data_IF_691962913392
#
_entry.id   IF_691962913392
#
_cell.length_a   1.000
_cell.length_b   1.000
_cell.length_c   1.000
_cell.angle_alpha   90.00
_cell.angle_beta   90.00
_cell.angle_gamma   90.00
#
_symmetry.space_group_name_H-M   'P 1'
#
loop_
_entity.id
_entity.type
_entity.pdbx_description
1 polymer ?
#
# COMPACT_ATOMS: atom_id res chain seq x y z
N UNK A 1 -13.83 -1.51 11.52
CA UNK A 1 -11.89 -1.61 11.24
C UNK A 1 -11.55 -1.02 12.17
N UNK A 2 -11.34 -1.57 13.09
CA UNK A 2 -10.80 -1.31 14.17
C UNK A 2 -9.26 -1.65 14.18
N UNK A 3 -8.15 -0.97 14.90
CA UNK A 3 -7.06 -1.72 14.21
C UNK A 3 -5.83 -1.30 12.98
N UNK A 4 -6.69 -0.57 12.13
CA UNK A 4 -6.14 0.11 11.26
C UNK A 4 -5.14 1.41 11.21
N UNK A 5 -4.06 1.13 10.53
CA UNK A 5 -3.12 2.34 10.81
C UNK A 5 -3.42 3.65 10.08
N UNK A 6 -2.88 4.73 10.63
CA UNK A 6 -2.86 6.18 10.06
C UNK A 6 -1.88 6.46 10.17
N UNK A 7 -0.98 6.71 9.12
CA UNK A 7 0.23 7.60 9.08
C UNK A 7 0.05 8.98 8.07
N UNK A 8 0.46 10.14 8.44
CA UNK A 8 0.73 11.44 8.51
C UNK A 8 2.16 11.58 8.70
N UNK A 9 2.54 13.09 7.55
CA UNK A 9 3.59 13.48 7.66
C UNK A 9 3.08 15.39 7.97
N UNK A 10 3.40 16.30 8.61
CA UNK A 10 3.49 17.62 8.75
C UNK A 10 4.68 18.22 8.25
N UNK A 11 4.41 19.27 7.65
CA UNK A 11 5.18 20.31 7.38
C UNK A 11 5.16 21.57 7.71
N UNK A 12 6.34 21.87 8.40
CA UNK A 12 6.14 23.96 8.39
C UNK A 12 8.01 24.23 8.51
N UNK A 13 8.07 25.24 8.09
CA UNK A 13 8.86 25.89 7.73
C UNK A 13 9.93 25.19 7.18
N UNK A 14 9.67 24.26 6.13
CA UNK A 14 10.59 23.53 5.47
C UNK A 14 11.18 22.16 6.63
N UNK A 15 10.61 22.09 7.69
CA UNK A 15 10.67 20.72 8.52
C UNK A 15 9.86 20.14 8.75
N UNK A 16 9.71 18.39 9.13
CA UNK A 16 8.90 17.55 8.70
C UNK A 16 9.23 16.62 9.73
N UNK A 17 7.93 16.22 10.29
CA UNK A 17 7.22 15.27 10.81
C UNK A 17 6.44 14.07 10.86
N UNK A 18 6.43 13.25 11.68
CA UNK A 18 5.60 11.81 11.38
C UNK A 18 4.95 11.94 12.59
N UNK A 19 3.37 11.40 12.26
CA UNK A 19 2.50 10.76 13.39
C UNK A 19 2.07 9.52 12.83
N UNK A 20 1.86 8.96 13.43
CA UNK A 20 1.11 7.54 13.25
C UNK A 20 -0.23 7.44 14.50
N UNK A 21 -1.45 6.68 13.94
CA UNK A 21 -2.37 6.52 14.62
C UNK A 21 -3.38 5.63 14.31
N UNK A 22 -4.47 4.76 15.31
CA UNK A 22 -5.08 3.96 14.79
C UNK A 22 -6.56 4.89 14.29
N UNK A 23 -7.09 3.89 14.06
CA UNK A 23 -8.48 3.89 13.60
C UNK A 23 -9.30 2.79 14.99
N UNK A 24 -10.39 4.09 15.29
CA UNK A 24 -11.20 3.60 16.13
C UNK A 24 -11.98 2.15 15.97
N UNK A 25 -12.84 1.61 16.86
CA UNK A 25 -13.87 0.97 16.76
C UNK A 25 -15.42 1.52 15.75
N UNK A 26 -15.30 3.25 15.67
CA UNK A 26 -16.49 3.49 15.14
C UNK A 26 -16.22 4.33 13.71
N UNK A 27 -14.78 3.88 13.42
CA UNK A 27 -13.89 4.73 12.31
C UNK A 27 -13.53 6.05 12.26
N UNK A 28 -12.91 6.18 13.41
CA UNK A 28 -12.54 7.92 13.90
C UNK A 28 -11.25 7.56 13.86
N UNK A 29 -10.23 8.62 13.63
CA UNK A 29 -8.86 8.42 14.01
C UNK A 29 -8.49 9.67 14.41
N UNK A 30 -7.50 10.47 15.33
CA UNK A 30 -6.66 11.50 15.27
C UNK A 30 -5.43 11.55 15.58
N UNK A 31 -4.80 12.79 14.83
CA UNK A 31 -3.87 12.84 14.52
C UNK A 31 -3.02 13.88 15.00
N UNK A 32 -2.75 13.43 16.08
CA UNK A 32 -1.90 14.88 16.94
C UNK A 32 0.04 15.22 16.33
N UNK A 33 0.09 17.14 16.57
CA UNK A 33 1.12 16.93 16.31
C UNK A 33 1.56 18.03 16.61
N UNK A 34 2.90 18.19 17.03
CA UNK A 34 3.08 19.12 17.72
C UNK A 34 3.49 21.02 17.42
N UNK A 35 2.82 20.76 16.10
CA UNK A 35 2.75 22.44 15.24
C UNK A 35 1.95 22.86 15.75
N UNK A 36 1.58 24.13 16.36
CA UNK A 36 0.82 25.39 16.15
C UNK A 36 0.77 25.67 14.61
N UNK A 37 -0.45 25.69 14.19
CA UNK A 37 -1.01 26.25 13.13
C UNK A 37 -0.20 27.98 12.76
N UNK A 38 -0.14 28.19 11.44
CA UNK A 38 -0.14 27.43 10.21
C UNK A 38 0.55 26.08 10.14
N UNK A 39 0.26 25.08 9.41
CA UNK A 39 0.95 23.90 8.86
C UNK A 39 0.47 23.04 7.73
N UNK A 40 1.14 22.41 6.77
CA UNK A 40 0.58 21.52 5.66
C UNK A 40 0.42 20.00 6.64
N UNK A 41 -0.63 19.51 6.12
CA UNK A 41 -0.48 17.78 6.59
C UNK A 41 -0.75 17.11 5.33
N UNK A 42 -0.20 15.91 4.49
CA UNK A 42 -0.43 14.82 3.78
C UNK A 42 0.39 13.59 3.93
N UNK A 43 0.15 12.95 2.95
CA UNK A 43 0.68 11.76 3.02
C UNK A 43 -0.28 10.65 3.81
N UNK A 44 -1.52 10.83 3.94
CA UNK A 44 -2.04 10.11 4.90
C UNK A 44 -3.02 8.56 4.40
N UNK A 45 -1.73 8.00 4.40
CA UNK A 45 -2.42 6.30 4.04
C UNK A 45 -3.17 5.47 5.34
N UNK A 46 -3.86 4.76 4.96
CA UNK A 46 -4.79 3.76 5.83
C UNK A 46 -3.68 2.39 5.45
N UNK A 47 -3.12 2.00 6.47
CA UNK A 47 -2.94 0.64 6.33
C UNK A 47 -3.10 -0.15 7.06
N UNK A 48 -4.08 -1.59 6.46
CA UNK A 48 -4.39 -2.84 7.13
C UNK A 48 -2.85 -3.91 6.87
N UNK A 49 -3.54 -4.94 8.01
CA UNK A 49 -2.75 -5.59 8.05
C UNK A 49 -2.99 -6.64 6.60
N UNK A 50 -2.09 -6.80 5.70
CA UNK A 50 -1.97 -7.72 4.31
C UNK A 50 -2.25 -8.75 4.56
N UNK A 51 -2.12 -9.71 5.54
CA UNK A 51 -2.42 -11.38 5.87
C UNK A 51 -3.49 -11.96 4.74
N UNK A 52 -4.39 -12.02 6.03
CA UNK A 52 -6.14 -12.81 5.22
C UNK A 52 -6.57 -12.18 4.89
N UNK A 53 -6.96 -12.44 3.73
CA UNK A 53 -7.54 -11.40 2.42
C UNK A 53 -9.36 -11.03 3.55
N UNK A 54 -9.27 -9.81 3.85
CA UNK A 54 -10.64 -9.14 4.18
C UNK A 54 -11.14 -8.41 3.94
N UNK A 55 -11.18 -7.64 2.73
CA UNK A 55 -12.13 -7.44 1.40
C UNK A 55 -11.66 -6.03 1.40
N UNK A 56 -10.54 -5.45 2.39
CA UNK A 56 -10.04 -3.98 2.36
C UNK A 56 -8.80 -4.05 1.74
N UNK A 57 -8.41 -3.08 0.80
CA UNK A 57 -7.54 -2.65 0.26
C UNK A 57 -6.04 -2.79 1.58
N UNK A 58 -5.20 -3.01 1.62
CA UNK A 58 -4.03 -3.35 2.51
C UNK A 58 -3.66 -1.79 2.66
N UNK A 59 -3.50 -0.79 1.31
CA UNK A 59 -3.05 0.66 1.74
C UNK A 59 -3.94 1.40 0.68
N UNK A 60 -4.35 2.19 1.55
CA UNK A 60 -5.33 3.22 0.31
C UNK A 60 -4.60 5.03 0.94
N UNK A 61 -4.58 5.81 0.11
CA UNK A 61 -4.24 7.41 0.49
C UNK A 61 -6.01 7.89 0.66
N UNK A 62 -5.72 8.44 1.77
CA UNK A 62 -7.19 8.73 2.22
C UNK A 62 -7.16 10.45 1.91
N UNK A 63 -6.35 10.99 2.22
CA UNK A 63 -6.27 12.57 1.78
C UNK A 63 -4.77 13.09 1.12
N UNK A 64 -5.10 13.97 0.02
CA UNK A 64 -4.08 15.01 -0.31
C UNK A 64 -3.15 16.10 0.42
N UNK A 65 -2.30 16.77 0.06
CA UNK A 65 -1.97 17.64 1.37
C UNK A 65 -3.02 18.67 1.71
N UNK A 66 -3.12 19.48 2.64
CA UNK A 66 -4.27 20.29 3.20
C UNK A 66 -3.85 21.09 4.32
N UNK A 67 -3.93 22.11 4.10
CA UNK A 67 -3.72 23.43 5.46
C UNK A 67 -4.18 23.38 6.41
N UNK A 68 -3.46 22.73 7.40
CA UNK A 68 -4.01 23.17 8.75
C UNK A 68 -4.04 24.80 9.34
N UNK A 69 -5.13 25.21 9.80
CA UNK A 69 -5.48 26.53 9.99
C UNK A 69 -5.62 27.39 11.28
N UNK A 70 -6.27 25.64 11.86
CA UNK A 70 -7.29 26.46 13.64
C UNK A 70 -6.73 24.79 14.04
N UNK A 71 -6.53 24.87 15.22
CA UNK A 71 -6.22 24.02 16.39
C UNK A 71 -6.24 22.75 16.37
N UNK A 72 -7.89 22.55 15.92
CA UNK A 72 -8.74 21.62 15.20
C UNK A 72 -9.37 21.55 13.98
N UNK A 73 -8.89 20.34 13.29
CA UNK A 73 -9.09 20.99 11.33
C UNK A 73 -9.61 19.31 11.50
N UNK A 74 -10.86 19.30 10.31
CA UNK A 74 -11.41 18.08 9.93
C UNK A 74 -10.41 17.81 9.07
N UNK A 75 -10.37 16.56 8.87
CA UNK A 75 -9.91 16.62 7.58
C UNK A 75 -10.12 15.72 6.46
N UNK A 76 -11.74 15.26 6.67
CA UNK A 76 -12.89 14.72 5.58
C UNK A 76 -13.33 13.44 6.65
N UNK A 77 -13.98 13.10 5.06
CA UNK A 77 -14.39 11.75 5.61
C UNK A 77 -14.46 11.03 4.51
N UNK A 78 -13.87 9.40 4.30
CA UNK A 78 -13.30 8.66 3.16
C UNK A 78 -13.96 7.95 3.37
N UNK A 79 -14.59 7.41 2.14
CA UNK A 79 -15.20 6.01 1.91
C UNK A 79 -13.85 5.05 1.38
N UNK A 80 -13.80 3.56 2.44
CA UNK A 80 -12.97 3.04 1.68
C UNK A 80 -13.31 2.20 1.12
N UNK A 81 -12.86 1.76 -0.60
CA UNK A 81 -13.79 0.82 -1.22
C UNK A 81 -13.68 -0.31 -0.98
N UNK A 82 -14.14 -1.37 -1.41
CA UNK A 82 -13.85 -2.72 -1.42
C UNK A 82 -12.71 -3.17 -2.39
N UNK A 83 -11.90 -3.75 -1.80
CA UNK A 83 -10.93 -4.80 -2.46
C UNK A 83 -11.25 -6.37 -2.76
N UNK A 84 -11.02 -6.44 -4.08
CA UNK A 84 -10.92 -7.86 -4.43
C UNK A 84 -9.62 -8.65 -4.30
N UNK A 85 -9.78 -10.24 -4.45
CA UNK A 85 -8.65 -10.56 -4.81
C UNK A 85 -7.87 -10.79 -5.85
N UNK A 86 -6.54 -10.57 -6.30
CA UNK A 86 -6.34 -10.43 -7.83
C UNK A 86 -4.63 -11.13 -7.44
N UNK A 87 -4.53 -12.27 -8.19
CA UNK A 87 -3.77 -12.93 -8.16
C UNK A 87 -2.52 -12.29 -8.66
N UNK A 88 -1.09 -12.18 -8.57
CA UNK A 88 0.32 -11.63 -9.48
C UNK A 88 1.15 -12.88 -9.60
N UNK A 89 1.59 -12.71 -10.59
CA UNK A 89 2.82 -13.93 -10.82
C UNK A 89 3.97 -13.34 -11.10
N UNK A 90 5.27 -13.50 -10.61
CA UNK A 90 6.56 -12.86 -11.09
C UNK A 90 7.05 -14.33 -11.48
N UNK A 91 7.57 -14.09 -12.51
CA UNK A 91 8.81 -15.10 -13.99
C UNK A 91 9.60 -14.20 -14.17
N UNK A 92 10.80 -15.22 -14.41
CA UNK A 92 12.14 -15.05 -15.32
C UNK A 92 11.55 -14.49 -17.15
N UNK A 93 12.73 -14.31 -17.35
CA UNK A 93 13.02 -13.84 -19.25
C UNK A 93 12.22 -15.35 -19.55
N UNK A 94 12.78 -16.73 -19.21
CA UNK A 94 11.97 -17.79 -19.75
C UNK A 94 10.73 -18.61 -19.40
N UNK A 95 9.82 -17.36 -18.82
CA UNK A 95 8.58 -17.87 -18.31
C UNK A 95 8.75 -18.97 -16.94
N UNK A 96 10.20 -18.82 -16.28
CA UNK A 96 10.14 -19.71 -14.98
C UNK A 96 9.42 -18.91 -14.12
N UNK A 97 8.93 -19.69 -12.99
CA UNK A 97 8.49 -18.48 -11.66
C UNK A 97 9.24 -18.52 -10.78
N UNK A 98 9.35 -17.40 -10.32
CA UNK A 98 9.96 -17.03 -9.24
C UNK A 98 9.70 -17.66 -7.89
N UNK A 99 10.15 -18.37 -7.26
CA UNK A 99 10.22 -19.16 -6.04
C UNK A 99 10.79 -17.78 -4.70
N UNK A 100 10.02 -17.86 -3.34
CA UNK A 100 10.77 -16.89 -2.44
C UNK A 100 11.32 -15.75 -3.09
N UNK A 101 11.01 -14.90 -3.55
CA UNK A 101 11.19 -13.39 -4.68
C UNK A 101 10.65 -12.49 -3.16
N UNK A 102 11.64 -11.60 -2.97
CA UNK A 102 11.55 -11.09 -1.72
C UNK A 102 12.67 -9.73 -1.74
N UNK A 103 12.13 -8.95 -1.41
CA UNK A 103 10.82 -8.52 -0.81
C UNK A 103 10.53 -7.70 -2.06
N UNK A 104 8.90 -8.18 -1.77
CA UNK A 104 8.09 -7.35 -2.86
C UNK A 104 7.34 -6.66 -2.58
N UNK A 105 7.11 -5.60 -2.96
CA UNK A 105 6.19 -4.11 -2.42
C UNK A 105 4.79 -3.57 -3.02
N UNK A 106 3.76 -3.55 -3.15
CA UNK A 106 2.40 -2.98 -3.38
C UNK A 106 2.55 -1.57 -2.82
N UNK A 107 1.80 -0.59 -4.05
CA UNK A 107 2.39 0.97 -3.66
C UNK A 107 1.09 1.87 -4.73
N UNK A 108 0.73 2.51 -3.76
CA UNK A 108 -0.34 3.48 -4.61
C UNK A 108 0.47 4.38 -5.60
N UNK A 109 -0.14 4.84 -6.45
CA UNK A 109 0.36 6.10 -7.42
C UNK A 109 0.91 7.32 -6.79
N UNK A 110 0.60 7.47 -5.19
CA UNK A 110 1.19 8.36 -4.76
C UNK A 110 2.20 8.21 -3.72
N UNK A 111 2.95 6.92 -3.91
CA UNK A 111 3.79 6.41 -3.25
C UNK A 111 3.89 5.74 -1.70
N UNK A 112 2.91 5.90 -1.05
CA UNK A 112 2.54 5.05 0.17
C UNK A 112 2.28 3.39 0.21
N UNK A 113 2.68 2.66 -0.14
CA UNK A 113 2.77 1.31 0.15
C UNK A 113 2.92 0.68 1.37
N UNK A 114 3.39 -1.06 1.28
CA UNK A 114 3.13 -2.07 1.91
C UNK A 114 4.54 -2.80 1.25
N UNK A 115 5.41 -4.07 1.79
CA UNK A 115 6.55 -4.01 1.59
C UNK A 115 6.62 -6.04 1.98
N UNK A 116 5.82 -5.86 2.34
CA UNK A 116 5.78 -7.66 3.53
C UNK A 116 5.20 -8.55 2.69
N UNK A 117 5.65 -8.49 1.05
CA UNK A 117 5.17 -10.05 0.33
C UNK A 117 6.17 -10.30 -0.38
N UNK A 118 6.02 -11.95 -0.52
CA UNK A 118 6.85 -12.62 -1.15
C UNK A 118 6.09 -13.78 -2.06
N UNK A 119 6.80 -14.24 -2.95
CA UNK A 119 6.36 -15.49 -4.01
C UNK A 119 6.45 -16.71 -3.97
N UNK A 120 5.41 -17.51 -3.77
CA UNK A 120 5.26 -19.25 -3.42
C UNK A 120 6.21 -19.84 -4.76
N UNK A 121 5.82 -21.17 -4.67
CA UNK A 121 6.63 -22.10 -5.26
C UNK A 121 5.81 -22.59 -6.91
N UNK A 122 5.20 -21.83 -7.16
CA UNK A 122 4.70 -21.13 -8.43
C UNK A 122 4.77 -19.53 -9.41
N UNK A 123 5.09 -19.30 -8.10
CA UNK A 123 5.55 -17.32 -8.41
C UNK A 123 4.65 -16.45 -8.28
N UNK A 124 3.52 -16.98 -7.17
CA UNK A 124 2.24 -16.10 -7.28
C UNK A 124 2.77 -15.24 -5.67
N UNK A 125 2.19 -14.20 -5.96
CA UNK A 125 2.62 -13.40 -4.33
C UNK A 125 1.86 -13.40 -3.70
N UNK A 126 2.01 -13.86 -2.26
CA UNK A 126 1.53 -13.60 -0.79
C UNK A 126 2.24 -12.72 0.25
N UNK A 127 0.95 -12.08 0.74
CA UNK A 127 1.62 -11.79 1.87
C UNK A 127 2.55 -12.12 2.81
N UNK A 128 3.63 -12.06 3.37
CA UNK A 128 4.57 -12.68 4.19
C UNK A 128 4.35 -13.46 5.79
N UNK A 129 3.34 -13.42 6.33
CA UNK A 129 2.84 -13.74 7.26
C UNK A 129 0.97 -14.23 6.75
N UNK A 130 0.68 -14.87 5.39
CA UNK A 130 -0.15 -15.20 4.77
C UNK A 130 0.21 -16.49 4.49
N UNK A 131 -1.09 -17.31 4.30
CA UNK A 131 -1.17 -18.61 3.79
C UNK A 131 -2.13 -18.85 2.59
N UNK A 132 -2.11 -17.83 1.78
CA UNK A 132 -3.15 -17.91 0.42
C UNK A 132 -2.43 -16.98 -0.35
N UNK A 133 -2.51 -17.46 -1.46
CA UNK A 133 -2.00 -16.52 -2.62
C UNK A 133 -3.04 -15.65 -3.20
N UNK A 134 -2.68 -14.27 -3.40
CA UNK A 134 -3.28 -12.97 -4.16
C UNK A 134 -3.43 -11.57 -3.38
N UNK A 135 -3.64 -11.03 -3.85
CA UNK A 135 -3.45 -9.65 -3.17
C UNK A 135 -4.73 -9.07 -3.09
N UNK A 136 -5.19 -8.53 -2.07
CA UNK A 136 -6.49 -7.17 -1.65
C UNK A 136 -6.17 -5.65 -2.68
N UNK A 137 -6.81 -5.84 -3.89
CA UNK A 137 -6.65 -4.55 -4.80
C UNK A 137 -7.88 -4.05 -5.00
N UNK A 138 -8.23 -2.63 -5.05
CA UNK A 138 -9.29 -2.08 -5.40
C UNK A 138 -9.31 -2.26 -6.83
N UNK A 139 -10.75 -2.02 -7.08
CA UNK A 139 -11.35 -1.73 -8.21
C UNK A 139 -10.70 -0.59 -9.07
N UNK A 140 -10.38 -0.74 -10.54
CA UNK A 140 -9.71 0.38 -11.47
C UNK A 140 -9.93 1.69 -10.86
N UNK A 141 -11.29 1.62 -10.87
CA UNK A 141 -11.55 3.02 -10.92
C UNK A 141 -11.69 4.03 -9.32
N UNK A 142 -11.31 3.02 -8.27
CA UNK A 142 -11.15 3.61 -7.15
C UNK A 142 -9.25 3.71 -6.79
N UNK A 143 -8.92 3.05 -7.68
CA UNK A 143 -7.16 2.93 -7.59
C UNK A 143 -6.53 1.70 -8.04
N UNK A 144 -5.34 1.88 -8.64
CA UNK A 144 -4.52 0.83 -8.76
C UNK A 144 -3.51 0.58 -7.84
N UNK A 145 -2.37 -0.49 -7.72
CA UNK A 145 -1.06 -0.27 -7.42
C UNK A 145 -0.56 -0.74 -7.89
N UNK A 146 1.24 -0.07 -8.26
CA UNK A 146 2.55 -0.77 -8.37
C UNK A 146 3.05 -1.85 -7.84
N UNK A 147 3.10 -2.66 -8.83
CA UNK A 147 4.07 -4.12 -8.12
C UNK A 147 5.90 -3.79 -8.13
N UNK A 148 6.49 -3.40 -6.97
CA UNK A 148 7.68 -3.06 -7.28
C UNK A 148 8.56 -4.15 -6.18
N UNK A 149 10.06 -4.05 -6.36
CA UNK A 149 11.17 -4.63 -5.84
C UNK A 149 12.56 -3.43 -5.54
N UNK A 150 12.88 -3.48 -4.67
CA UNK A 150 14.31 -3.25 -4.13
C UNK A 150 15.30 -3.37 -4.70
N UNK A 151 16.23 -2.88 -5.08
CA UNK A 151 17.60 -3.41 -5.42
C UNK A 151 18.50 -2.44 -4.89
N UNK A 152 20.01 -2.87 -4.61
CA UNK A 152 20.92 -1.74 -4.34
C UNK A 152 21.24 -0.62 -4.92
N UNK A 153 21.12 -0.29 -6.02
CA UNK A 153 20.83 0.95 -7.23
C UNK A 153 19.53 0.92 -7.04
N UNK A 154 18.12 0.98 -6.16
CA UNK A 154 17.07 1.79 -6.55
C UNK A 154 15.57 1.31 -6.38
N UNK A 155 14.51 0.94 -6.99
CA UNK A 155 13.51 -0.02 -7.31
C UNK A 155 13.29 0.16 -8.65
N UNK A 156 12.45 -1.03 -9.02
CA UNK A 156 12.36 -1.15 -9.89
C UNK A 156 10.58 -1.44 -10.03
N UNK A 157 9.50 -1.04 -10.86
CA UNK A 157 8.41 -1.47 -10.92
C UNK A 157 7.96 -2.51 -12.25
N UNK A 158 7.78 -3.47 -11.89
CA UNK A 158 7.20 -4.43 -13.06
C UNK A 158 6.15 -3.86 -13.94
N UNK A 159 4.69 -3.61 -12.81
CA UNK A 159 3.86 -2.63 -13.47
C UNK A 159 2.95 -2.37 -12.48
N UNK A 160 1.44 -2.25 -12.98
CA UNK A 160 0.48 -2.09 -12.43
C UNK A 160 -1.03 -3.01 -12.44
N UNK A 161 -1.48 -3.03 -10.90
CA UNK A 161 -2.51 -4.01 -10.49
C UNK A 161 -3.78 -3.45 -10.01
N UNK A 162 -5.05 -4.11 -10.41
CA UNK A 162 -5.91 -3.93 -10.01
C UNK A 162 -6.92 -4.97 -9.28
N UNK A 163 -8.39 -4.62 -8.85
CA UNK A 163 -8.92 -5.85 -8.58
C UNK A 163 -10.50 -5.76 -9.50
N UNK A 164 -10.93 -7.12 -9.34
CA UNK A 164 -12.21 -7.08 -9.75
C UNK A 164 -13.03 -8.19 -9.42
N UNK A 165 -14.41 -8.17 -9.34
CA UNK A 165 -15.14 -9.63 -9.02
C UNK A 165 -15.45 -10.41 -9.65
N UNK A 166 -14.80 -10.51 -11.10
CA UNK A 166 -14.46 -11.79 -11.96
C UNK A 166 -13.12 -12.34 -11.43
N UNK A 167 -12.38 -11.62 -10.79
CA UNK A 167 -11.03 -12.02 -10.05
C UNK A 167 -10.16 -12.04 -11.23
N UNK A 168 -8.87 -10.88 -11.05
CA UNK A 168 -7.97 -10.34 -12.19
C UNK A 168 -6.57 -11.30 -11.81
N UNK A 169 -5.96 -11.38 -13.15
CA UNK A 169 -4.79 -11.85 -12.76
C UNK A 169 -3.97 -11.52 -13.73
N UNK A 170 -2.53 -10.86 -13.15
CA UNK A 170 -1.00 -10.35 -13.32
C UNK A 170 0.07 -11.15 -13.48
N UNK A 171 0.68 -11.33 -14.86
CA UNK A 171 1.77 -12.18 -14.94
C UNK A 171 3.04 -10.98 -15.03
N UNK A 172 4.16 -10.85 -14.34
CA UNK A 172 5.32 -9.96 -14.58
C UNK A 172 6.43 -10.36 -14.86
N UNK A 173 7.60 -10.35 -15.89
CA UNK A 173 8.38 -10.90 -15.90
C UNK A 173 9.41 -9.73 -15.72
N UNK A 174 10.12 -10.25 -14.62
CA UNK A 174 11.54 -9.77 -14.16
C UNK A 174 12.82 -10.45 -14.81
N UNK A 175 13.58 -8.99 -15.24
CA UNK A 175 14.55 -9.30 -16.34
C UNK A 175 15.86 -9.89 -15.91
N UNK A 176 16.42 -9.43 -14.22
CA UNK A 176 17.54 -9.91 -13.74
C UNK A 176 16.49 -10.22 -12.36
N UNK A 177 16.18 -11.22 -11.95
CA UNK A 177 15.89 -11.54 -10.35
C UNK A 177 16.74 -11.76 -9.73
N UNK A 178 18.43 -11.90 -9.86
CA UNK A 178 19.23 -12.15 -8.89
C UNK A 178 19.97 -10.88 -8.15
N UNK A 179 19.33 -10.09 -8.62
CA UNK A 179 19.91 -8.25 -8.80
C UNK A 179 18.97 -7.83 -7.49
N UNK A 180 18.26 -8.70 -7.15
CA UNK A 180 17.22 -8.51 -5.78
C UNK A 180 17.65 -9.19 -4.69
N UNK A 181 18.46 -10.26 -4.16
CA UNK A 181 18.80 -11.18 -3.57
C UNK A 181 20.32 -10.18 -2.98
#
# INVERSE_FOLDING_TARGET
MSGAGIQAFAVKDGEFEYTRTSVDDSGHFVLDHPYEPRYTIGGVPLYTEPGEFNGVPPVFDLAGRQEVTSEVTFLGRVEIPEAYRTEVQLVDTAGEPLEDFTPISIRTPGGSGENNFTTDGEGYMIAEDGSETGIAAPSQEHGEYEIEARHDDGREVFGTIYGSSEGEEFTFEVEDPDRFR
#
